data_IF_491555558632
#
_entry.id   IF_491555558632
#
_cell.length_a   1.000
_cell.length_b   1.000
_cell.length_c   1.000
_cell.angle_alpha   90.00
_cell.angle_beta   90.00
_cell.angle_gamma   90.00
#
_symmetry.space_group_name_H-M   'P 1'
#
loop_
_entity.id
_entity.type
_entity.pdbx_description
1 polymer ?
#
# COMPACT_ATOMS: atom_id res chain seq x y z
N UNK A 1 12.10 -11.76 -16.80
CA UNK A 1 13.71 -10.49 -16.26
C UNK A 1 13.45 -9.78 -15.53
N UNK A 2 14.63 -9.92 -14.21
CA UNK A 2 14.60 -8.99 -13.43
C UNK A 2 14.99 -7.47 -13.80
N UNK A 3 14.44 -6.70 -13.40
CA UNK A 3 15.17 -5.05 -13.46
C UNK A 3 15.83 -4.91 -12.17
N UNK A 4 17.57 -4.13 -12.76
CA UNK A 4 18.39 -3.98 -11.88
C UNK A 4 18.55 -2.17 -11.31
N UNK A 5 17.76 -1.49 -12.42
CA UNK A 5 17.28 -0.19 -12.05
C UNK A 5 17.66 0.12 -13.93
N UNK A 6 16.47 1.53 -13.75
CA UNK A 6 16.74 2.57 -15.07
C UNK A 6 16.03 1.46 -16.25
N UNK A 7 15.03 0.35 -16.16
CA UNK A 7 14.59 -0.64 -17.31
C UNK A 7 15.73 -1.29 -17.86
N UNK A 8 16.61 -1.72 -17.16
CA UNK A 8 18.14 -2.37 -17.65
C UNK A 8 17.60 -4.04 -16.82
N UNK A 9 17.62 -4.73 -17.86
CA UNK A 9 16.61 -6.28 -17.80
C UNK A 9 17.94 -7.13 -17.45
N UNK A 10 17.92 -8.31 -16.72
CA UNK A 10 18.98 -9.54 -16.89
C UNK A 10 17.73 -10.72 -16.46
N UNK A 11 18.40 -11.85 -17.11
CA UNK A 11 17.85 -13.20 -16.68
C UNK A 11 18.36 -13.70 -15.71
N UNK A 12 17.65 -13.99 -14.84
CA UNK A 12 18.28 -13.95 -13.10
C UNK A 12 17.26 -15.46 -13.09
N UNK A 13 18.42 -16.38 -12.27
CA UNK A 13 17.86 -17.81 -11.90
C UNK A 13 17.06 -17.84 -10.01
N UNK A 14 16.39 -17.92 -10.34
CA UNK A 14 15.74 -18.06 -8.78
C UNK A 14 15.95 -19.68 -8.26
N UNK A 15 16.52 -19.69 -7.14
CA UNK A 15 16.82 -20.81 -6.46
C UNK A 15 15.92 -21.79 -6.01
N UNK A 16 14.77 -20.78 -4.76
CA UNK A 16 13.68 -21.24 -4.04
C UNK A 16 12.65 -20.09 -3.93
N UNK A 17 11.62 -20.01 -4.19
CA UNK A 17 10.23 -19.54 -4.40
C UNK A 17 9.32 -19.95 -3.63
N UNK A 18 10.19 -20.56 -2.08
CA UNK A 18 9.09 -20.56 -0.64
C UNK A 18 8.52 -19.80 -0.10
N UNK A 19 9.51 -18.43 -0.01
CA UNK A 19 9.65 -16.98 0.46
C UNK A 19 9.58 -15.98 -0.65
N UNK A 20 8.85 -14.78 -0.30
CA UNK A 20 8.85 -13.39 -1.16
C UNK A 20 8.95 -12.34 0.18
N UNK A 21 9.83 -11.08 -0.13
CA UNK A 21 10.11 -10.03 0.48
C UNK A 21 9.02 -9.16 -0.19
N UNK A 22 8.54 -8.64 0.93
CA UNK A 22 7.44 -8.13 1.58
C UNK A 22 7.93 -6.44 2.16
N UNK A 23 7.62 -5.55 1.21
CA UNK A 23 7.64 -4.21 2.66
C UNK A 23 7.15 -3.92 3.32
N UNK A 24 7.50 -3.48 4.29
CA UNK A 24 6.29 -3.07 5.90
C UNK A 24 6.79 -1.68 5.92
N UNK A 25 7.58 -0.74 5.47
CA UNK A 25 7.80 0.28 5.85
C UNK A 25 9.09 0.50 6.21
N UNK A 26 10.11 1.67 6.30
CA UNK A 26 10.72 2.30 7.44
C UNK A 26 11.66 1.33 6.82
N UNK A 27 12.61 0.75 5.54
CA UNK A 27 13.51 -0.13 5.05
C UNK A 27 13.25 -1.42 5.43
N UNK A 28 12.32 -1.53 6.50
CA UNK A 28 12.45 -3.04 6.31
C UNK A 28 11.35 -4.17 5.78
N UNK A 29 11.75 -4.96 5.22
CA UNK A 29 11.13 -5.89 4.46
C UNK A 29 11.03 -7.55 5.07
N UNK A 30 9.75 -8.35 5.41
CA UNK A 30 9.84 -9.27 6.10
C UNK A 30 10.05 -10.41 4.77
N UNK A 31 10.27 -11.57 5.12
CA UNK A 31 9.93 -12.78 4.26
C UNK A 31 8.83 -13.64 4.54
N UNK A 32 7.47 -13.69 3.81
CA UNK A 32 6.61 -14.15 3.53
C UNK A 32 6.16 -15.46 3.04
N UNK A 33 5.30 -16.68 3.18
CA UNK A 33 5.13 -17.36 2.17
C UNK A 33 4.02 -16.96 1.21
N UNK A 34 3.66 -17.37 -0.18
CA UNK A 34 2.84 -16.73 -0.84
C UNK A 34 1.04 -16.28 0.02
N UNK A 35 0.71 -17.60 0.83
CA UNK A 35 -0.47 -17.52 1.71
C UNK A 35 0.02 -16.39 2.28
N UNK A 36 0.69 -16.48 3.28
CA UNK A 36 0.56 -15.31 4.17
C UNK A 36 0.63 -14.26 3.62
N UNK A 37 1.26 -13.60 2.58
CA UNK A 37 1.80 -12.59 1.83
C UNK A 37 0.17 -11.98 0.84
N UNK A 38 -0.26 -12.85 0.82
CA UNK A 38 -2.18 -12.80 0.58
C UNK A 38 -2.97 -12.41 1.51
N UNK A 39 -2.95 -12.83 2.63
CA UNK A 39 -3.81 -12.36 3.59
C UNK A 39 -3.20 -11.48 4.25
N UNK A 40 -1.53 -10.76 4.19
CA UNK A 40 -1.01 -8.97 4.55
C UNK A 40 -1.64 -8.39 3.46
N UNK A 41 -1.62 -8.49 2.46
CA UNK A 41 -1.73 -7.62 1.13
C UNK A 41 -3.39 -7.30 1.17
N UNK A 42 -4.31 -8.18 1.80
CA UNK A 42 -5.88 -8.32 2.09
C UNK A 42 -5.97 -6.79 3.00
N UNK A 43 -5.15 -7.49 4.29
CA UNK A 43 -5.14 -6.44 5.29
C UNK A 43 -4.47 -4.94 5.41
N UNK A 44 -3.84 -4.76 4.50
CA UNK A 44 -2.99 -3.49 3.91
C UNK A 44 -3.84 -3.04 2.77
N UNK A 45 -4.59 -3.53 2.01
CA UNK A 45 -5.82 -3.03 1.09
C UNK A 45 -6.85 -1.98 1.99
N UNK A 46 -7.58 -3.11 2.76
CA UNK A 46 -8.52 -2.84 3.58
C UNK A 46 -8.17 -1.72 5.11
N UNK A 47 -6.90 -1.49 5.05
CA UNK A 47 -6.43 -0.30 6.44
C UNK A 47 -6.39 0.82 4.80
N UNK A 48 -6.18 0.99 3.90
CA UNK A 48 -5.89 2.22 3.28
C UNK A 48 -7.22 2.45 2.34
N UNK A 49 -8.08 1.42 2.58
CA UNK A 49 -9.31 1.72 2.15
C UNK A 49 -10.11 2.60 3.31
N UNK A 50 -9.60 2.00 4.37
CA UNK A 50 -10.42 2.85 5.84
C UNK A 50 -9.97 4.41 6.11
N UNK A 51 -8.53 4.55 5.95
CA UNK A 51 -7.63 6.10 5.19
C UNK A 51 -8.42 6.65 4.31
N UNK A 52 -8.59 6.12 3.45
CA UNK A 52 -9.22 7.11 2.16
C UNK A 52 -10.80 7.45 2.45
N UNK A 53 -11.75 6.57 3.02
CA UNK A 53 -12.79 6.91 3.65
C UNK A 53 -12.81 7.60 4.41
N UNK A 54 -12.10 7.74 5.23
CA UNK A 54 -11.88 8.85 6.70
C UNK A 54 -11.83 10.56 6.16
N UNK A 55 -10.46 10.23 4.97
CA UNK A 55 -10.14 11.82 4.56
C UNK A 55 -11.02 12.06 3.46
N UNK A 56 -11.72 11.49 2.96
CA UNK A 56 -13.10 11.97 2.30
C UNK A 56 -14.19 12.34 3.42
N UNK A 57 -14.46 11.51 4.44
CA UNK A 57 -15.29 12.41 5.32
C UNK A 57 -14.82 13.62 5.88
N UNK A 58 -13.63 13.64 6.30
CA UNK A 58 -12.88 14.82 6.49
C UNK A 58 -12.99 16.06 5.92
N UNK A 59 -12.91 15.52 4.90
CA UNK A 59 -13.35 16.78 3.41
C UNK A 59 -14.28 17.12 3.62
N UNK A 60 -15.45 16.42 3.47
CA UNK A 60 -16.91 16.88 3.69
C UNK A 60 -17.14 17.89 4.83
N UNK A 61 -16.76 17.11 5.84
CA UNK A 61 -17.12 18.19 7.53
C UNK A 61 -16.38 19.75 7.17
N UNK A 62 -15.16 19.62 6.77
CA UNK A 62 -14.64 20.95 6.39
C UNK A 62 -15.41 21.80 5.33
N UNK A 63 -15.65 21.32 4.54
CA UNK A 63 -16.54 21.64 3.14
C UNK A 63 -17.84 22.35 3.79
N UNK A 64 -18.62 21.68 4.52
CA UNK A 64 -19.55 21.78 5.31
C UNK A 64 -19.44 22.89 6.06
N UNK A 65 -18.60 22.79 7.17
CA UNK A 65 -18.33 23.89 7.84
C UNK A 65 -17.99 25.70 7.12
N UNK A 66 -16.97 25.40 5.83
CA UNK A 66 -17.11 26.66 5.04
C UNK A 66 -18.15 27.05 5.03
N UNK A 67 -18.79 26.68 4.41
CA UNK A 67 -20.05 26.76 3.59
C UNK A 67 -20.97 27.66 4.93
N UNK A 68 -21.02 26.73 6.11
CA UNK A 68 -22.08 27.38 7.38
C UNK A 68 -21.73 29.02 7.14
N UNK A 69 -20.16 29.35 7.39
CA UNK A 69 -19.71 30.78 7.74
C UNK A 69 -19.94 31.22 6.72
N UNK A 70 -19.96 31.33 5.37
CA UNK A 70 -19.82 31.60 4.28
C UNK A 70 -21.15 32.43 4.59
N UNK A 71 -22.03 31.38 4.67
CA UNK A 71 -23.79 32.07 4.81
C UNK A 71 -24.81 32.68 5.56
N UNK A 72 -23.47 32.74 6.90
CA UNK A 72 -23.65 33.54 7.68
C UNK A 72 -22.78 35.53 7.53
#
# INVERSE_FOLDING_TARGET
MVDLGSNFYVQAKVPDTTYIYINVGFGFHVQLTLDEAIAFIEKKEAMLQKRSNKYTQDIAKINAHIKVVRYH
#
